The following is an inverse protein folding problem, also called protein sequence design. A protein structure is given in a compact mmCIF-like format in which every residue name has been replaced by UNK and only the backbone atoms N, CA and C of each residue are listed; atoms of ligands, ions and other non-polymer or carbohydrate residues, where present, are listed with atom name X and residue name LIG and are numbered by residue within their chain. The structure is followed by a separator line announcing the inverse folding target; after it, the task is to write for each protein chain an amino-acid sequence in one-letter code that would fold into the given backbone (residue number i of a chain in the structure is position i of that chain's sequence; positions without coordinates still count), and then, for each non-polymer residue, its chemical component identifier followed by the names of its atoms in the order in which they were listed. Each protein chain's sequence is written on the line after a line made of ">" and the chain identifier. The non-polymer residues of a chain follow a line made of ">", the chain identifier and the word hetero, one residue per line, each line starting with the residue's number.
data_IF_104434291109
#
_entry.id   IF_104434291109
#
_cell.length_a   1.000
_cell.length_b   1.000
_cell.length_c   1.000
_cell.angle_alpha   90.00
_cell.angle_beta   90.00
_cell.angle_gamma   90.00
#
_symmetry.space_group_name_H-M   'P 1'
#
loop_
_entity.id
_entity.type
_entity.pdbx_description
1 polymer ?
#
# COMPACT_ATOMS: atom_id res chain seq x y z
N UNK A 1 -0.74 3.33 -15.42
CA UNK A 1 -0.88 4.47 -13.95
C UNK A 1 -1.05 3.62 -12.88
N UNK A 2 -0.41 4.59 -11.85
CA UNK A 2 -0.03 4.18 -10.23
C UNK A 2 -0.60 4.46 -9.64
N UNK A 3 -0.97 3.76 -8.43
CA UNK A 3 -1.70 4.52 -7.14
C UNK A 3 -1.17 4.15 -6.01
N UNK A 4 -1.51 4.91 -5.10
CA UNK A 4 -1.21 4.84 -3.64
C UNK A 4 -2.25 4.37 -2.72
N UNK A 5 -1.94 3.05 -2.37
CA UNK A 5 -2.84 2.50 -1.43
C UNK A 5 -2.56 2.59 0.38
N UNK A 6 -3.15 2.55 0.94
CA UNK A 6 -3.28 2.52 2.26
C UNK A 6 -3.88 1.17 2.91
N UNK A 7 -3.41 0.34 3.64
CA UNK A 7 -3.70 -0.96 4.22
C UNK A 7 -3.64 -0.79 5.70
N UNK A 8 -4.61 -1.27 6.37
CA UNK A 8 -4.56 -1.29 7.87
C UNK A 8 -5.17 -3.08 8.20
N UNK A 9 -4.63 -3.25 9.11
CA UNK A 9 -4.45 -4.38 10.11
C UNK A 9 -4.18 -4.20 11.66
N UNK A 10 -4.96 -4.25 12.48
CA UNK A 10 -5.23 -3.87 13.90
C UNK A 10 -4.85 -2.63 14.04
N UNK A 11 -4.10 -2.37 14.72
CA UNK A 11 -3.23 -1.04 14.70
C UNK A 11 -2.29 -0.58 14.44
N UNK A 12 -1.87 -1.73 13.22
CA UNK A 12 -0.99 -1.48 12.14
C UNK A 12 -1.21 -0.91 11.15
N UNK A 13 -0.56 -0.22 9.63
CA UNK A 13 -0.87 1.09 8.82
C UNK A 13 0.57 0.16 7.50
N UNK A 14 -0.14 0.03 6.57
CA UNK A 14 1.71 0.34 5.83
C UNK A 14 0.50 1.33 4.60
N UNK A 15 1.13 1.97 4.08
CA UNK A 15 1.16 2.41 2.61
C UNK A 15 2.18 2.47 1.62
N UNK A 16 1.69 2.27 0.51
CA UNK A 16 2.84 2.15 -0.69
C UNK A 16 2.03 1.95 -1.72
N UNK A 17 2.30 1.51 -2.95
CA UNK A 17 2.29 2.35 -4.41
C UNK A 17 2.37 1.38 -5.29
N UNK A 18 1.55 1.36 -6.52
CA UNK A 18 1.77 0.11 -7.38
C UNK A 18 1.24 0.34 -8.69
N UNK A 19 1.58 -0.53 -9.59
CA UNK A 19 1.18 -0.27 -11.21
C UNK A 19 -0.22 -1.11 -11.24
N UNK A 20 -0.14 -2.15 -10.23
CA UNK A 20 -1.24 -3.18 -10.33
C UNK A 20 -1.55 -3.42 -8.95
N UNK A 21 -3.01 -3.35 -8.43
CA UNK A 21 -3.42 -3.26 -6.89
C UNK A 21 -3.44 -5.02 -7.03
N UNK A 22 -4.12 -5.21 -7.67
CA UNK A 22 -4.47 -6.50 -7.44
C UNK A 22 -3.39 -7.61 -7.33
N UNK A 23 -2.52 -7.16 -7.61
CA UNK A 23 -1.00 -7.92 -8.06
C UNK A 23 -0.40 -7.82 -6.31
N UNK A 24 -0.33 -6.51 -6.33
CA UNK A 24 0.41 -6.44 -4.99
C UNK A 24 -0.83 -6.53 -3.90
N UNK A 25 -1.52 -6.78 -3.68
CA UNK A 25 -2.44 -7.12 -2.75
C UNK A 25 -2.57 -8.73 -2.20
N UNK A 26 -2.16 -9.13 -3.60
CA UNK A 26 -1.81 -10.98 -3.48
C UNK A 26 -0.79 -11.46 -2.88
N UNK A 27 0.29 -10.34 -2.96
CA UNK A 27 2.19 -10.32 -2.47
C UNK A 27 1.44 -9.90 -0.99
N UNK A 28 0.75 -8.78 -0.03
CA UNK A 28 0.94 -8.84 0.42
C UNK A 28 0.11 -9.70 1.72
N UNK A 29 -0.98 -10.25 1.20
CA UNK A 29 -1.76 -11.52 2.45
C UNK A 29 -1.16 -12.66 1.57
N UNK A 30 0.36 -12.58 1.16
CA UNK A 30 0.88 -14.34 0.79
C UNK A 30 0.69 -15.14 0.16
N UNK A 31 -0.25 -14.92 -0.85
CA UNK A 31 -0.90 -15.59 -2.47
C UNK A 31 0.36 -15.76 -2.92
N UNK A 32 1.18 -15.05 -2.90
CA UNK A 32 2.08 -14.53 -4.20
C UNK A 32 3.72 -14.16 -3.69
N UNK A 33 4.58 -14.78 -4.16
CA UNK A 33 5.62 -14.17 -3.42
C UNK A 33 6.31 -13.20 -4.05
N UNK A 34 7.05 -12.53 -3.14
CA UNK A 34 7.62 -11.10 -2.83
C UNK A 34 6.86 -9.90 -2.12
N UNK A 35 5.85 -10.22 -1.24
CA UNK A 35 5.24 -9.55 -0.40
C UNK A 35 6.50 -9.30 0.38
N UNK A 36 5.90 -7.76 1.03
CA UNK A 36 7.24 -6.84 2.43
C UNK A 36 7.09 -7.88 3.22
N UNK A 37 8.29 -7.67 3.86
CA UNK A 37 8.38 -8.42 5.20
C UNK A 37 7.67 -7.86 6.29
N UNK A 38 7.16 -6.94 5.86
CA UNK A 38 6.26 -6.08 7.12
C UNK A 38 4.80 -6.46 7.43
N UNK A 39 4.01 -6.51 5.45
CA UNK A 39 2.87 -7.20 5.82
C UNK A 39 2.84 -8.84 5.60
N UNK A 40 3.99 -9.19 5.02
CA UNK A 40 4.18 -10.92 5.54
C UNK A 40 3.36 -11.63 6.68
N UNK A 41 3.96 -10.81 8.10
CA UNK A 41 3.78 -11.56 9.49
C UNK A 41 2.38 -11.80 9.85
N UNK A 42 1.10 -10.74 8.91
CA UNK A 42 0.29 -10.99 9.31
C UNK A 42 -0.84 -10.66 8.13
N UNK A 43 -1.96 -11.59 8.31
CA UNK A 43 -2.34 -12.21 6.76
C UNK A 43 -3.85 -11.07 6.85
N UNK A 44 -4.33 -10.75 7.86
CA UNK A 44 -5.45 -9.81 7.98
C UNK A 44 -5.43 -8.63 7.61
N UNK A 45 -4.72 -7.97 6.44
CA UNK A 45 -4.85 -6.71 6.30
C UNK A 45 -6.06 -6.46 5.06
N UNK A 46 -6.28 -5.59 5.14
CA UNK A 46 -7.00 -4.96 4.23
C UNK A 46 -7.38 -3.59 4.08
N UNK A 47 -7.68 -3.13 2.26
CA UNK A 47 -7.48 -1.72 2.05
C UNK A 47 -8.34 -0.82 2.63
N UNK A 48 -7.79 0.37 2.59
CA UNK A 48 -8.76 1.56 3.79
C UNK A 48 -9.11 3.34 2.34
N UNK A 49 -7.98 3.43 1.89
CA UNK A 49 -7.83 4.26 1.19
C UNK A 49 -7.10 3.72 0.24
N UNK A 50 -7.63 4.07 -1.45
CA UNK A 50 -6.95 3.75 -2.53
C UNK A 50 -7.28 5.39 -3.26
N UNK A 51 -5.73 5.68 -3.73
CA UNK A 51 -5.68 7.07 -4.77
C UNK A 51 -5.20 6.64 -5.96
N UNK A 52 -5.95 6.51 -7.03
CA UNK A 52 -5.36 6.50 -8.47
C UNK A 52 -5.39 7.23 -9.09
N UNK A 53 -4.73 7.44 -10.26
CA UNK A 53 -4.91 8.21 -11.45
C UNK A 53 -3.24 9.27 -11.89
N UNK A 54 -2.53 8.32 -11.09
CA UNK A 54 -0.95 8.89 -11.02
C UNK A 54 -0.53 7.96 -12.25
N UNK A 55 0.12 9.32 -13.30
CA UNK A 55 0.46 8.91 -14.79
C UNK A 55 2.01 8.46 -14.47
N UNK A 56 2.61 9.09 -13.00
CA UNK A 56 4.35 8.86 -13.08
C UNK A 56 4.08 8.15 -11.84
N UNK A 57 5.46 7.06 -12.01
CA UNK A 57 5.84 6.85 -10.75
C UNK A 57 6.12 7.64 -9.79
N UNK A 58 6.96 9.20 -10.25
CA UNK A 58 7.47 10.01 -8.85
C UNK A 58 6.17 10.92 -8.42
N UNK A 59 5.48 10.74 -9.38
CA UNK A 59 3.46 11.66 -8.56
C UNK A 59 3.11 10.61 -7.64
N UNK A 60 2.95 9.26 -7.69
CA UNK A 60 2.58 8.41 -6.94
C UNK A 60 3.44 8.33 -5.51
N UNK A 61 4.65 8.35 -5.71
CA UNK A 61 5.79 8.11 -4.78
C UNK A 61 5.88 9.76 -3.90
N UNK A 62 5.71 10.98 -4.21
CA UNK A 62 5.21 12.46 -3.83
C UNK A 62 4.07 12.04 -2.75
N UNK A 63 3.02 11.57 -3.19
CA UNK A 63 1.46 11.13 -2.46
C UNK A 63 1.99 10.15 -1.22
N UNK A 64 2.63 9.06 -1.84
CA UNK A 64 2.71 8.23 -0.62
C UNK A 64 3.30 8.59 0.35
N UNK A 65 4.81 9.48 0.52
CA UNK A 65 5.30 10.30 1.01
C UNK A 65 4.76 11.16 2.17
N UNK A 66 3.74 11.74 1.27
CA UNK A 66 2.65 13.06 2.20
C UNK A 66 1.62 12.58 3.34
N UNK A 67 1.37 11.29 3.00
CA UNK A 67 0.53 10.52 3.59
C UNK A 67 1.35 9.72 4.92
N UNK A 68 2.28 9.52 4.37
CA UNK A 68 3.55 9.04 5.50
C UNK A 68 3.48 9.57 6.72
N UNK A 69 3.84 11.28 6.61
CA UNK A 69 4.38 12.01 7.05
C UNK A 69 3.03 12.66 7.72
N UNK A 70 1.93 11.94 7.38
CA UNK A 70 0.78 12.47 8.05
C UNK A 70 0.34 11.51 9.17
N UNK A 71 0.38 12.27 10.42
CA UNK A 71 0.00 11.05 12.00
C UNK A 71 -1.38 10.54 11.37
N UNK A 72 -2.30 10.87 11.27
CA UNK A 72 -3.26 9.94 11.11
C UNK A 72 -3.33 8.70 10.20
N UNK A 73 -2.37 8.63 9.48
CA UNK A 73 -2.16 7.05 8.30
C UNK A 73 -1.00 6.54 9.37
N UNK A 74 -0.21 7.24 9.97
CA UNK A 74 0.93 6.79 10.26
C UNK A 74 1.04 5.54 11.33
#
# INVERSE_FOLDING_TARGET
>A
MYLVYLLKCDNLTYIGMTNNFFRRWRQHIGDLKGGARYTKKKKDWYPILIIDGFETMKEAMQCEWKLKRNKKFS
#
